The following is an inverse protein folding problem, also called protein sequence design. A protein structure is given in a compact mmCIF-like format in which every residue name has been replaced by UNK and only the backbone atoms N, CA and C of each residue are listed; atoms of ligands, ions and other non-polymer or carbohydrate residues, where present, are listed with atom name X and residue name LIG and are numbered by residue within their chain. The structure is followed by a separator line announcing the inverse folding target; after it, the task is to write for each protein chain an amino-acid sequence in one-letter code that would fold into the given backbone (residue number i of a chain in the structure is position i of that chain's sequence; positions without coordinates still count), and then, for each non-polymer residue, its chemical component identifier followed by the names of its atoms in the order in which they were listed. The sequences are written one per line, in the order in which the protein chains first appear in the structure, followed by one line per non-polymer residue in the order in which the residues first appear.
data_IF_300946348214
#
_entry.id   IF_300946348214
#
_cell.length_a   1.000
_cell.length_b   1.000
_cell.length_c   1.000
_cell.angle_alpha   90.00
_cell.angle_beta   90.00
_cell.angle_gamma   90.00
#
_symmetry.space_group_name_H-M   'P 1'
#
loop_
_entity.id
_entity.type
_entity.pdbx_description
1 polymer ?
#
# COMPACT_ATOMS: atom_id res chain seq x y z
N UNK A 1 -18.63 -10.20 3.16
CA UNK A 1 -19.06 -9.00 2.51
C UNK A 1 -20.33 -9.88 1.65
N UNK A 2 -20.15 -10.47 1.03
CA UNK A 2 -21.09 -10.74 0.13
C UNK A 2 -22.46 -11.69 0.69
N UNK A 3 -21.73 -12.05 2.10
CA UNK A 3 -23.25 -12.80 2.40
C UNK A 3 -24.52 -11.47 2.81
N UNK A 4 -23.58 -10.53 3.14
CA UNK A 4 -24.51 -9.40 4.21
C UNK A 4 -24.68 -8.65 2.26
N UNK A 5 -24.13 -8.45 1.43
CA UNK A 5 -24.38 -7.64 0.32
C UNK A 5 -23.61 -8.42 -0.96
N UNK A 6 -24.87 -9.12 -1.00
CA UNK A 6 -24.69 -9.91 -2.73
C UNK A 6 -23.68 -9.17 -3.77
N UNK A 7 -24.33 -8.39 -3.87
CA UNK A 7 -24.19 -7.38 -5.19
C UNK A 7 -22.74 -6.71 -5.25
N UNK A 8 -22.20 -6.41 -3.99
CA UNK A 8 -21.06 -5.86 -3.57
C UNK A 8 -19.59 -6.15 -4.62
N UNK A 9 -18.82 -5.21 -4.86
CA UNK A 9 -17.97 -5.42 -5.90
C UNK A 9 -16.93 -4.48 -5.52
N UNK A 10 -15.82 -5.39 -5.19
CA UNK A 10 -14.26 -4.45 -5.20
C UNK A 10 -14.14 -3.45 -6.05
N UNK A 11 -13.30 -2.20 -5.43
CA UNK A 11 -13.65 -1.07 -5.97
C UNK A 11 -11.51 -0.88 -6.23
N UNK A 12 -10.68 -1.73 -5.29
CA UNK A 12 -9.17 -1.51 -5.32
C UNK A 12 -8.86 -2.95 -4.89
N UNK A 13 -7.48 -3.03 -4.96
CA UNK A 13 -7.16 -4.35 -4.26
C UNK A 13 -6.22 -3.90 -3.47
N UNK A 14 -5.76 -5.27 -2.07
CA UNK A 14 -4.30 -5.01 -1.53
C UNK A 14 -3.86 -6.44 -1.51
N UNK A 15 -2.42 -6.39 -1.44
CA UNK A 15 -1.85 -7.38 -2.02
C UNK A 15 -2.43 -7.98 -0.58
N UNK A 16 -1.84 -9.89 -1.15
CA UNK A 16 -2.61 -10.65 -0.07
C UNK A 16 -1.95 -10.63 1.23
N UNK A 17 -0.50 -10.41 1.22
CA UNK A 17 -0.16 -9.93 2.94
C UNK A 17 -0.45 -8.79 3.33
N UNK A 18 -1.19 -7.79 2.63
CA UNK A 18 -1.19 -6.30 3.49
C UNK A 18 -2.69 -6.65 3.95
N UNK A 19 -2.68 -6.02 5.12
CA UNK A 19 -4.08 -5.70 5.94
C UNK A 19 -4.44 -4.35 5.83
N UNK A 20 -5.85 -3.79 6.46
CA UNK A 20 -6.02 -2.54 6.79
C UNK A 20 -7.78 -2.20 5.56
N UNK A 21 -7.80 -1.16 5.19
CA UNK A 21 -9.30 -0.96 4.42
C UNK A 21 -9.16 -1.51 3.40
N UNK A 22 -10.85 -1.87 2.98
CA UNK A 22 -11.29 -2.42 1.94
C UNK A 22 -12.07 -1.57 1.44
N UNK A 23 -12.28 -0.91 0.51
CA UNK A 23 -13.14 -0.37 -0.02
C UNK A 23 -14.04 -1.56 -1.07
N UNK A 24 -15.51 -1.71 -0.79
CA UNK A 24 -16.48 -2.19 -1.44
C UNK A 24 -17.66 -1.53 -2.31
N UNK A 25 -17.84 -1.43 -3.38
CA UNK A 25 -19.01 -0.72 -4.04
C UNK A 25 -20.61 -1.68 -3.87
N UNK A 26 -21.35 -1.32 -2.62
CA UNK A 26 -22.79 -1.62 -2.67
C UNK A 26 -23.24 -2.02 -4.05
N UNK A 27 -23.31 -1.44 -5.07
CA UNK A 27 -24.33 -1.76 -6.16
C UNK A 27 -23.47 -1.05 -7.43
N UNK A 28 -24.34 -1.34 -9.04
CA UNK A 28 -23.36 -1.07 -9.91
C UNK A 28 -22.91 1.07 -9.97
N UNK A 29 -24.03 1.44 -9.39
CA UNK A 29 -23.50 3.25 -9.89
C UNK A 29 -22.61 3.48 -8.88
N UNK A 30 -22.34 3.03 -7.57
CA UNK A 30 -21.18 3.01 -6.73
C UNK A 30 -19.73 2.51 -7.32
N UNK A 31 -20.00 1.49 -7.55
CA UNK A 31 -18.59 0.80 -8.47
C UNK A 31 -18.75 1.74 -9.28
N UNK A 32 -19.12 2.40 -10.83
CA UNK A 32 -18.55 3.37 -11.44
C UNK A 32 -17.70 4.70 -10.63
N UNK A 33 -19.10 4.97 -9.82
CA UNK A 33 -18.39 6.52 -9.26
C UNK A 33 -17.06 6.43 -8.58
N UNK A 34 -17.01 5.05 -7.39
CA UNK A 34 -15.62 4.73 -6.65
C UNK A 34 -14.73 4.55 -8.09
N UNK A 35 -14.63 3.78 -9.07
CA UNK A 35 -13.36 3.45 -9.88
C UNK A 35 -13.26 4.77 -10.63
N UNK A 36 -14.24 6.04 -10.68
CA UNK A 36 -13.20 7.02 -11.44
C UNK A 36 -12.87 8.05 -10.16
N UNK A 37 -13.09 7.91 -9.40
CA UNK A 37 -12.61 8.52 -7.87
C UNK A 37 -10.76 8.04 -7.50
N UNK A 38 -10.57 6.94 -8.12
CA UNK A 38 -9.55 5.96 -8.15
C UNK A 38 -8.74 6.39 -9.29
N UNK A 39 -9.36 6.62 -10.39
CA UNK A 39 -8.61 6.91 -11.42
C UNK A 39 -8.06 8.29 -11.51
N UNK A 40 -9.37 9.48 -11.11
CA UNK A 40 -8.81 10.83 -10.97
C UNK A 40 -8.12 10.53 -9.67
N UNK A 41 -7.51 9.87 -8.74
CA UNK A 41 -6.02 10.08 -7.48
C UNK A 41 -7.16 11.11 -6.34
N UNK A 42 -8.76 10.90 -6.38
CA UNK A 42 -9.30 12.09 -5.49
C UNK A 42 -9.21 10.90 -4.18
N UNK A 43 -8.85 9.89 -4.16
CA UNK A 43 -9.29 9.05 -2.79
C UNK A 43 -7.75 9.27 -2.18
N UNK A 44 -7.76 9.48 -0.63
CA UNK A 44 -6.20 9.68 0.10
C UNK A 44 -6.06 8.23 0.59
N UNK A 45 -4.68 7.99 0.45
CA UNK A 45 -4.48 6.70 1.04
C UNK A 45 -3.60 6.69 1.95
N UNK A 46 -3.32 6.40 3.15
CA UNK A 46 -2.50 6.05 3.53
C UNK A 46 -2.11 4.47 4.47
N UNK A 47 -0.75 4.29 4.25
CA UNK A 47 -0.56 3.10 4.78
C UNK A 47 0.66 3.03 5.79
N UNK A 48 0.90 2.34 7.10
CA UNK A 48 1.72 2.18 7.83
C UNK A 48 2.39 1.37 7.84
N UNK A 49 3.68 0.84 7.54
CA UNK A 49 4.89 -0.44 7.72
C UNK A 49 5.97 0.09 8.91
N UNK A 50 6.22 -1.40 8.99
CA UNK A 50 7.62 -1.14 9.67
C UNK A 50 8.84 -1.87 8.63
N UNK A 51 9.87 -0.82 8.44
CA UNK A 51 10.77 -1.33 7.73
C UNK A 51 12.34 -1.06 8.32
N UNK A 52 13.11 -2.09 7.80
CA UNK A 52 14.25 -2.26 8.07
C UNK A 52 15.23 -0.97 7.93
N UNK A 53 15.76 -0.51 8.87
CA UNK A 53 16.74 0.72 9.44
C UNK A 53 16.39 1.98 9.52
N UNK A 54 17.18 2.74 9.63
CA UNK A 54 16.65 4.03 9.97
C UNK A 54 16.63 5.29 8.70
N UNK A 55 15.20 5.18 8.55
CA UNK A 55 15.07 6.23 7.43
C UNK A 55 14.98 7.12 8.08
N UNK A 56 15.95 8.52 7.79
CA UNK A 56 15.99 9.55 8.66
C UNK A 56 15.49 10.90 8.42
N UNK A 57 14.79 11.05 7.08
CA UNK A 57 13.99 12.33 6.43
C UNK A 57 12.67 11.56 5.68
N UNK A 58 11.83 12.51 5.94
CA UNK A 58 10.57 11.92 4.39
C UNK A 58 11.31 12.33 3.19
N UNK A 59 10.38 11.63 2.06
CA UNK A 59 10.63 11.88 0.59
C UNK A 59 9.74 11.07 -0.35
N UNK A 60 10.25 11.16 -1.09
CA UNK A 60 9.66 9.87 -2.27
C UNK A 60 10.45 9.43 -3.39
N UNK A 61 10.16 8.12 -3.61
CA UNK A 61 10.56 7.23 -4.60
C UNK A 61 9.48 7.02 -5.78
N UNK A 62 10.24 7.54 -7.14
CA UNK A 62 9.63 7.34 -8.01
C UNK A 62 10.29 6.77 -9.34
N UNK A 63 10.03 5.78 -9.47
CA UNK A 63 10.84 4.56 -10.08
C UNK A 63 9.78 4.02 -11.20
N UNK A 64 10.11 3.33 -12.18
CA UNK A 64 8.83 2.73 -12.94
C UNK A 64 9.00 1.34 -12.53
N UNK A 65 7.30 1.04 -12.61
CA UNK A 65 7.79 -0.89 -12.23
C UNK A 65 7.17 -1.67 -13.30
N UNK A 66 7.40 -3.08 -13.56
CA UNK A 66 6.65 -4.35 -14.36
C UNK A 66 6.49 -5.09 -13.60
N UNK A 67 5.90 -6.52 -14.23
CA UNK A 67 5.82 -7.44 -14.11
C UNK A 67 7.10 -8.44 -13.85
N UNK A 68 7.99 -9.18 -13.13
CA UNK A 68 8.92 -10.16 -13.05
C UNK A 68 8.05 -10.94 -13.54
N UNK A 69 8.61 -11.84 -15.08
CA UNK A 69 7.24 -12.63 -15.64
C UNK A 69 7.94 -13.70 -15.52
N UNK A 70 9.45 -13.95 -15.23
CA UNK A 70 10.06 -15.40 -14.81
C UNK A 70 9.90 -15.42 -13.20
N UNK A 71 9.88 -14.47 -12.53
CA UNK A 71 9.58 -14.92 -10.62
C UNK A 71 8.26 -14.26 -10.50
N UNK A 72 7.05 -14.48 -10.99
CA UNK A 72 6.13 -14.07 -10.35
C UNK A 72 5.55 -14.93 -9.40
N UNK A 73 4.43 -14.11 -8.47
CA UNK A 73 4.15 -12.64 -8.80
C UNK A 73 4.48 -11.12 -8.77
N UNK A 74 6.45 -11.47 -8.36
CA UNK A 74 6.78 -10.00 -8.01
C UNK A 74 6.92 -8.84 -9.12
N UNK A 75 7.31 -8.26 -8.51
CA UNK A 75 7.61 -6.74 -9.32
C UNK A 75 8.83 -6.34 -9.47
N UNK A 76 9.63 -5.66 -10.33
CA UNK A 76 10.78 -5.05 -10.64
C UNK A 76 10.86 -3.95 -10.88
N UNK A 77 11.49 -2.91 -10.77
CA UNK A 77 11.99 -1.88 -11.66
C UNK A 77 12.47 -1.95 -12.76
N UNK A 78 12.20 -1.19 -13.36
CA UNK A 78 12.29 -1.82 -15.14
C UNK A 78 12.44 0.21 -15.65
N UNK A 79 13.36 0.78 -16.43
CA UNK A 79 13.18 2.39 -16.36
C UNK A 79 12.89 2.25 -18.18
N UNK A 80 12.93 1.10 -18.89
CA UNK A 80 12.25 1.21 -20.00
C UNK A 80 10.72 1.16 -20.50
N UNK A 81 10.82 -0.22 -19.71
CA UNK A 81 9.43 -0.83 -20.30
C UNK A 81 8.44 -0.54 -18.74
N UNK A 82 8.63 -0.13 -17.56
CA UNK A 82 8.02 0.15 -16.76
C UNK A 82 6.64 0.92 -16.41
N UNK A 83 5.97 0.64 -16.04
CA UNK A 83 4.74 1.92 -15.85
C UNK A 83 5.44 2.60 -14.88
N UNK A 84 4.98 4.16 -14.54
CA UNK A 84 5.58 5.48 -13.87
C UNK A 84 4.45 4.82 -12.35
N UNK A 85 5.35 5.11 -11.16
CA UNK A 85 5.18 4.66 -10.38
C UNK A 85 5.66 5.58 -9.13
N UNK A 86 5.02 6.60 -8.06
CA UNK A 86 5.17 7.53 -7.31
C UNK A 86 4.82 7.04 -5.89
N UNK A 87 5.34 6.92 -4.51
CA UNK A 87 5.23 6.90 -3.60
C UNK A 87 6.21 7.81 -2.88
N UNK A 88 5.33 8.47 -1.77
CA UNK A 88 6.06 9.82 -0.74
C UNK A 88 6.10 9.00 0.54
N UNK A 89 6.87 9.22 1.28
CA UNK A 89 7.00 8.31 2.60
C UNK A 89 7.22 9.67 3.52
N UNK A 90 7.25 9.17 4.80
CA UNK A 90 7.46 10.07 5.72
C UNK A 90 7.71 8.97 7.49
N UNK A 91 9.19 9.04 7.89
CA UNK A 91 9.35 8.65 9.29
C UNK A 91 8.60 8.48 10.49
N UNK A 92 8.22 7.75 11.07
CA UNK A 92 6.99 7.93 12.04
C UNK A 92 7.88 8.22 13.60
N UNK A 93 8.87 6.99 13.59
CA UNK A 93 9.60 6.20 14.71
C UNK A 93 10.71 4.95 14.17
N UNK A 94 11.47 5.52 15.18
CA UNK A 94 13.04 4.80 14.42
C UNK A 94 12.82 3.96 15.99
N UNK A 95 13.27 2.36 15.98
CA UNK A 95 13.65 1.42 17.40
C UNK A 95 15.09 0.94 16.76
N UNK A 96 16.04 2.29 17.48
CA UNK A 96 17.21 1.22 17.70
C UNK A 96 17.60 0.28 18.16
N UNK A 97 16.69 -0.34 18.65
CA UNK A 97 17.27 -1.99 19.19
C UNK A 97 16.92 -2.79 18.78
N UNK A 98 15.39 -2.75 18.02
CA UNK A 98 14.91 -3.56 16.45
C UNK A 98 15.76 -3.14 15.31
N UNK A 99 16.48 -2.06 15.00
CA UNK A 99 16.89 -1.58 13.96
C UNK A 99 15.91 -1.51 12.83
N UNK A 100 14.67 -0.78 13.30
CA UNK A 100 13.17 -0.67 11.97
C UNK A 100 12.88 0.70 12.47
N UNK A 101 12.11 1.48 11.13
CA UNK A 101 11.47 2.50 10.76
C UNK A 101 10.14 2.16 10.88
N UNK A 102 8.86 2.50 11.82
CA UNK A 102 8.22 2.63 11.42
C UNK A 102 7.81 4.22 10.46
N UNK A 103 7.22 3.73 9.57
CA UNK A 103 6.83 4.98 8.21
C UNK A 103 5.63 4.82 7.78
N UNK A 104 5.13 6.17 7.70
CA UNK A 104 3.81 6.26 6.60
C UNK A 104 4.43 6.58 5.41
N UNK A 105 3.21 6.22 4.69
CA UNK A 105 3.33 5.70 2.97
C UNK A 105 2.13 6.50 2.33
N UNK A 106 2.14 6.96 1.44
CA UNK A 106 1.48 7.66 0.15
C UNK A 106 1.73 7.28 -0.65
N UNK A 107 0.96 6.53 -1.42
CA UNK A 107 0.80 5.82 -2.98
C UNK A 107 0.30 6.98 -3.69
N UNK A 108 0.94 7.58 -4.62
CA UNK A 108 0.45 8.86 -5.54
C UNK A 108 0.05 8.05 -6.49
N UNK A 109 0.27 6.39 -6.80
CA UNK A 109 0.00 5.83 -8.08
C UNK A 109 -0.43 4.63 -7.20
N UNK A 110 -1.18 3.26 -8.38
CA UNK A 110 -1.34 2.48 -7.41
C UNK A 110 -1.01 1.09 -7.92
N UNK A 111 0.00 0.82 -8.40
CA UNK A 111 0.77 -0.58 -9.20
C UNK A 111 0.84 -1.53 -8.16
N UNK A 112 0.82 -2.66 -8.46
CA UNK A 112 1.27 -3.94 -8.07
C UNK A 112 2.00 -3.68 -7.17
N UNK A 113 2.05 -4.17 -6.00
CA UNK A 113 3.53 -4.07 -4.85
C UNK A 113 4.35 -3.13 -4.81
N UNK A 114 3.52 -1.99 -4.91
CA UNK A 114 4.07 -0.90 -5.20
C UNK A 114 5.58 -0.05 -4.46
N UNK A 115 4.51 -0.16 -2.57
CA UNK A 115 4.97 0.16 -1.55
C UNK A 115 6.32 -0.67 -1.64
N UNK A 116 5.97 -2.29 -1.14
CA UNK A 116 7.19 -3.00 -1.29
C UNK A 116 8.05 -2.90 -2.03
N UNK A 117 8.20 -3.00 -3.48
CA UNK A 117 9.44 -2.65 -3.92
C UNK A 117 10.16 -1.34 -4.13
N UNK A 118 9.45 -0.24 -3.96
CA UNK A 118 9.59 1.39 -3.37
C UNK A 118 10.90 1.31 -2.64
N UNK A 119 10.06 0.67 -1.38
CA UNK A 119 11.03 0.09 0.42
C UNK A 119 12.10 -0.48 0.18
N UNK A 120 11.98 -1.78 -0.70
CA UNK A 120 12.94 -2.34 -0.65
C UNK A 120 14.51 -1.24 -1.77
N UNK A 121 13.78 -0.77 -2.66
CA UNK A 121 14.58 -0.29 -3.67
C UNK A 121 15.55 1.04 -3.25
N UNK A 122 14.95 1.58 -2.23
CA UNK A 122 15.57 2.92 -1.31
C UNK A 122 16.63 1.96 -0.29
N UNK A 123 16.82 0.72 0.28
CA UNK A 123 17.05 0.07 0.79
C UNK A 123 16.26 -0.10 2.67
N UNK A 124 15.30 0.29 2.31
CA UNK A 124 14.44 -0.17 3.44
C UNK A 124 13.37 -1.19 3.43
N UNK A 125 13.35 -2.14 3.13
CA UNK A 125 12.66 -3.31 2.66
C UNK A 125 11.28 -3.58 3.94
N UNK A 126 10.25 -4.15 3.46
CA UNK A 126 9.02 -3.94 4.89
C UNK A 126 9.44 -4.92 5.67
N UNK A 127 9.32 -5.19 6.38
CA UNK A 127 9.24 -6.09 7.29
C UNK A 127 8.20 -7.28 7.23
N UNK A 128 9.16 -8.67 7.28
CA UNK A 128 8.11 -9.84 7.30
C UNK A 128 7.89 -9.99 5.48
N UNK A 129 8.15 -9.40 4.64
CA UNK A 129 8.03 -9.37 3.23
C UNK A 129 8.56 -10.35 3.00
N UNK A 130 7.98 -12.16 2.36
CA UNK A 130 8.39 -12.80 1.70
C UNK A 130 9.16 -12.56 0.19
N UNK A 131 8.47 -12.25 -0.25
CA UNK A 131 8.70 -11.27 -1.90
C UNK A 131 10.22 -10.50 -1.81
N UNK A 132 10.20 -10.09 -1.11
CA UNK A 132 11.09 -8.40 -1.06
C UNK A 132 12.14 -7.93 0.03
N UNK A 133 11.69 -8.28 1.06
CA UNK A 133 12.71 -8.50 2.27
C UNK A 133 14.11 -9.82 2.02
N UNK A 134 15.30 -9.23 1.93
CA UNK A 134 16.38 -10.39 1.67
C UNK A 134 16.44 -11.16 3.06
N UNK A 135 16.18 -11.41 3.55
CA UNK A 135 16.34 -11.75 5.18
C UNK A 135 14.86 -11.67 5.91
N UNK A 136 13.98 -12.44 5.16
CA UNK A 136 12.53 -12.36 5.48
C UNK A 136 12.46 -12.94 7.10
N UNK A 137 12.56 -14.23 7.30
CA UNK A 137 12.97 -15.02 8.74
C UNK A 137 13.59 -14.37 9.93
N UNK A 138 14.40 -13.32 9.68
CA UNK A 138 15.39 -12.63 10.53
C UNK A 138 14.25 -12.02 11.79
N UNK A 139 13.03 -11.85 11.43
CA UNK A 139 12.67 -10.65 12.84
C UNK A 139 11.78 -11.24 13.10
N UNK A 140 11.34 -12.78 12.51
CA UNK A 140 9.90 -13.32 13.34
C UNK A 140 8.74 -12.89 13.56
N UNK A 141 8.62 -11.88 12.22
CA UNK A 141 7.26 -11.63 11.99
C UNK A 141 6.53 -12.37 11.48
N UNK A 142 5.23 -13.41 12.10
CA UNK A 142 3.83 -13.72 11.44
C UNK A 142 3.62 -13.12 10.26
N UNK A 143 3.88 -12.01 9.90
CA UNK A 143 2.96 -11.75 8.59
C UNK A 143 3.87 -10.26 8.19
N UNK A 144 3.38 -9.83 6.95
CA UNK A 144 3.83 -8.25 6.46
C UNK A 144 3.49 -7.34 7.15
N UNK A 145 4.43 -6.36 7.84
CA UNK A 145 4.22 -5.11 8.52
C UNK A 145 4.16 -4.01 7.46
N UNK A 146 3.04 -4.18 6.71
CA UNK A 146 1.93 -3.34 5.83
C UNK A 146 0.76 -3.08 6.43
N UNK A 147 0.45 -1.93 6.51
CA UNK A 147 -1.40 -1.87 6.99
C UNK A 147 -2.05 -0.55 6.16
N UNK A 148 -3.30 -0.78 5.15
CA UNK A 148 -3.64 0.31 4.76
C UNK A 148 -4.82 0.94 6.07
N UNK A 149 -4.11 1.89 6.68
CA UNK A 149 -4.58 2.38 7.89
C UNK A 149 -5.46 3.92 7.55
N UNK A 150 -5.41 4.26 5.97
CA UNK A 150 -6.37 5.50 6.17
C UNK A 150 -6.96 5.51 5.15
N UNK A 151 -8.05 5.72 4.82
CA UNK A 151 -8.84 6.21 3.61
C UNK A 151 -9.48 7.78 3.67
N UNK A 152 -9.38 8.15 2.98
CA UNK A 152 -10.38 9.46 2.86
C UNK A 152 -10.88 10.18 1.40
N UNK A 153 -12.36 10.38 0.95
CA UNK A 153 -12.67 10.76 -0.29
C UNK A 153 -14.00 11.39 0.16
N UNK A 154 -14.39 11.70 -0.36
CA UNK A 154 -15.78 12.97 -1.19
C UNK A 154 -17.04 11.33 -1.24
N UNK A 155 -17.94 11.33 -0.57
CA UNK A 155 -18.83 10.48 -1.05
C UNK A 155 -19.33 10.59 -1.78
N UNK A 156 -19.78 9.85 -3.15
CA UNK A 156 -19.44 10.22 -4.42
C UNK A 156 -20.99 10.48 -5.01
N UNK A 157 -22.01 10.03 -4.01
CA UNK A 157 -24.01 10.21 -3.70
C UNK A 157 -23.83 11.07 -3.27
N UNK A 158 -23.13 11.28 -2.12
CA UNK A 158 -23.76 12.37 -0.75
C UNK A 158 -23.10 13.71 -1.19
N UNK A 159 -21.77 13.47 -1.63
CA UNK A 159 -20.89 14.82 -1.48
C UNK A 159 -20.52 15.64 -0.57
N UNK A 160 -20.36 14.34 0.85
CA UNK A 160 -19.86 14.49 2.11
C UNK A 160 -18.78 13.76 2.54
N UNK A 161 -17.81 14.62 2.92
CA UNK A 161 -16.36 13.75 3.25
C UNK A 161 -16.36 12.75 4.33
N UNK A 162 -15.93 11.89 3.58
CA UNK A 162 -15.80 10.63 4.56
C UNK A 162 -14.21 10.05 4.75
N UNK A 163 -14.19 10.65 6.23
CA UNK A 163 -12.71 9.51 6.38
C UNK A 163 -12.99 8.24 7.40
N UNK A 164 -11.99 7.27 7.28
CA UNK A 164 -12.03 6.25 8.23
C UNK A 164 -10.48 5.38 8.36
N UNK A 165 -10.41 5.31 9.23
CA UNK A 165 -8.74 5.28 10.00
C UNK A 165 -9.27 3.12 10.81
N UNK A 166 -8.14 2.57 10.72
CA UNK A 166 -7.93 1.13 10.68
C UNK A 166 -6.78 1.59 11.89
N UNK A 167 -6.93 0.63 13.13
CA UNK A 167 -5.45 0.47 14.08
C UNK A 167 -5.31 -0.33 13.50
N UNK A 168 -3.53 0.27 13.71
CA UNK A 168 -2.22 -1.00 12.94
C UNK A 168 -1.77 -2.12 14.15
N UNK A 169 -2.35 -2.91 13.57
CA UNK A 169 -2.21 -4.32 14.10
C UNK A 169 -0.44 -4.73 14.75
N UNK A 170 0.59 -4.21 14.33
CA UNK A 170 1.83 -3.87 14.94
C UNK A 170 2.77 -2.79 15.19
#
# INVERSE_FOLDING_TARGET
VLEKFPLAKVTHRLDMATSGLLMFAKHRDAEVAVSKMFQARTVKKHYIALVQGQVKQEGSVEVPLITDWENRPRQIVHFELGKHAKTLFQPLVYDETTDQSRVLLEPVTGRSHQLRVHMMHIGHPIMGDKLYHPEPKRFHLNRMALHAAYLAFQHPLKGTDVVIESQVPF
#
